data_IF_848591972273
#
_entry.id   IF_848591972273
#
_cell.length_a   1.000
_cell.length_b   1.000
_cell.length_c   1.000
_cell.angle_alpha   90.00
_cell.angle_beta   90.00
_cell.angle_gamma   90.00
#
_symmetry.space_group_name_H-M   'P 1'
#
loop_
_entity.id
_entity.type
_entity.pdbx_description
1 polymer ?
#
# COMPACT_ATOMS: atom_id res chain seq x y z
N UNK A 1 2.12 -17.23 -21.71
CA UNK A 1 0.87 -16.53 -22.36
C UNK A 1 0.32 -15.53 -21.77
N UNK A 2 -0.90 -16.44 -20.32
CA UNK A 2 -1.70 -15.56 -19.90
C UNK A 2 -1.63 -14.48 -19.34
N UNK A 3 -0.03 -14.38 -18.36
CA UNK A 3 0.88 -13.27 -17.66
C UNK A 3 0.87 -11.97 -18.43
N UNK A 4 1.20 -12.10 -19.99
CA UNK A 4 1.76 -11.29 -20.90
C UNK A 4 0.32 -10.76 -21.64
N UNK A 5 -0.58 -11.33 -21.84
CA UNK A 5 -2.24 -11.09 -22.09
C UNK A 5 -2.53 -9.97 -20.74
N UNK A 6 -2.55 -10.39 -19.44
CA UNK A 6 -2.91 -9.36 -18.25
C UNK A 6 -2.33 -8.25 -18.23
N UNK A 7 -0.51 -8.25 -18.52
CA UNK A 7 0.61 -7.18 -18.78
C UNK A 7 -0.32 -6.13 -19.36
N UNK A 8 0.02 -6.60 -20.62
CA UNK A 8 -0.72 -5.69 -22.07
C UNK A 8 -1.77 -5.00 -22.09
N UNK A 9 -2.92 -5.53 -21.26
CA UNK A 9 -4.31 -4.92 -20.78
C UNK A 9 -4.27 -4.10 -19.49
N UNK A 10 -3.11 -3.84 -18.50
CA UNK A 10 -2.75 -3.20 -16.88
C UNK A 10 -2.10 -1.99 -17.49
N UNK A 11 -1.24 -2.51 -18.52
CA UNK A 11 -0.26 -1.16 -19.64
C UNK A 11 -0.86 0.19 -19.87
N UNK A 12 -2.14 -0.38 -20.39
CA UNK A 12 -2.98 0.49 -21.72
C UNK A 12 -4.60 0.82 -20.70
N UNK A 13 -4.56 0.49 -19.82
CA UNK A 13 -5.49 0.84 -18.46
C UNK A 13 -5.61 1.99 -17.92
N UNK A 14 -6.14 3.24 -18.37
CA UNK A 14 -6.20 4.68 -18.13
C UNK A 14 -7.11 4.88 -16.60
N UNK A 15 -7.80 4.36 -16.37
CA UNK A 15 -8.05 4.58 -14.95
C UNK A 15 -7.38 4.49 -13.85
N UNK A 16 -6.13 3.97 -13.89
CA UNK A 16 -5.29 4.06 -12.93
C UNK A 16 -4.68 5.32 -12.96
N UNK A 17 -5.22 6.35 -13.28
CA UNK A 17 -5.02 7.83 -13.09
C UNK A 17 -5.83 8.79 -12.66
N UNK A 18 -6.64 7.95 -12.35
CA UNK A 18 -8.37 8.77 -11.11
C UNK A 18 -8.76 8.10 -10.29
N UNK A 19 -8.41 6.40 -10.69
CA UNK A 19 -8.80 5.60 -9.05
C UNK A 19 -8.48 6.08 -7.68
N UNK A 20 -8.61 4.86 -6.98
CA UNK A 20 -7.92 4.94 -5.57
C UNK A 20 -6.27 4.86 -5.20
N UNK A 21 -5.75 5.34 -4.38
CA UNK A 21 -4.19 5.48 -4.75
C UNK A 21 -3.51 3.50 -4.66
N UNK A 22 -4.28 2.53 -3.77
CA UNK A 22 -4.11 0.99 -3.45
C UNK A 22 -4.52 0.33 -5.15
N UNK A 23 -4.82 0.63 -6.01
CA UNK A 23 -4.97 0.28 -7.62
C UNK A 23 -3.86 0.73 -8.37
N UNK A 24 -2.93 1.89 -8.06
CA UNK A 24 -1.78 2.41 -8.67
C UNK A 24 -0.91 1.62 -7.93
N UNK A 25 -0.85 1.37 -6.53
CA UNK A 25 0.37 0.77 -6.08
C UNK A 25 0.18 -0.65 -6.36
N UNK A 26 -0.61 -1.53 -6.33
CA UNK A 26 -0.99 -2.84 -6.58
C UNK A 26 -0.55 -3.07 -7.79
N UNK A 27 -1.01 -2.19 -9.06
CA UNK A 27 -0.31 -2.34 -10.44
C UNK A 27 1.16 -2.05 -10.53
N UNK A 28 1.32 -1.26 -9.97
CA UNK A 28 3.06 -0.45 -10.20
C UNK A 28 3.76 -2.15 -9.81
N UNK A 29 3.24 -2.66 -8.68
CA UNK A 29 4.46 -4.19 -8.67
C UNK A 29 4.12 -4.99 -9.11
N UNK A 30 2.67 -5.05 -10.08
CA UNK A 30 2.16 -6.46 -10.98
C UNK A 30 3.10 -5.63 -12.33
N UNK A 31 3.23 -4.43 -12.62
CA UNK A 31 3.82 -4.24 -13.66
C UNK A 31 5.18 -4.81 -13.93
N UNK A 32 6.43 -4.12 -12.47
CA UNK A 32 7.51 -4.34 -12.67
C UNK A 32 7.63 -5.86 -12.65
N UNK A 33 6.89 -6.91 -11.80
CA UNK A 33 7.41 -8.09 -12.04
C UNK A 33 7.15 -9.07 -13.66
N UNK A 34 6.08 -8.49 -13.85
CA UNK A 34 5.60 -8.47 -15.32
C UNK A 34 6.80 -8.65 -16.14
N UNK A 35 7.16 -7.17 -15.76
CA UNK A 35 8.50 -6.51 -16.90
C UNK A 35 9.75 -7.81 -16.66
N UNK A 36 9.73 -7.84 -15.15
CA UNK A 36 10.89 -9.25 -14.99
C UNK A 36 10.93 -10.14 -15.64
N UNK A 37 9.69 -10.74 -15.30
CA UNK A 37 9.41 -12.13 -15.77
C UNK A 37 9.19 -12.36 -17.34
N UNK A 38 8.91 -11.44 -18.16
CA UNK A 38 8.41 -11.35 -19.87
C UNK A 38 9.86 -10.52 -20.19
N UNK A 39 11.14 -10.09 -19.87
CA UNK A 39 12.16 -9.57 -19.72
C UNK A 39 11.55 -8.78 -20.94
N UNK A 40 10.60 -7.33 -20.15
CA UNK A 40 9.76 -5.94 -21.40
C UNK A 40 10.06 -5.21 -20.66
N UNK A 41 10.82 -4.22 -21.01
CA UNK A 41 11.32 -2.90 -20.17
C UNK A 41 9.90 -2.22 -20.13
N UNK A 42 9.04 -2.26 -21.39
CA UNK A 42 7.51 -1.39 -21.10
C UNK A 42 6.61 -1.32 -20.00
N UNK A 43 6.76 -2.68 -19.56
CA UNK A 43 5.97 -2.92 -18.39
C UNK A 43 6.65 -2.02 -17.34
N UNK A 44 8.02 -2.49 -17.09
CA UNK A 44 8.51 -1.92 -16.10
C UNK A 44 8.71 -0.57 -15.93
N UNK A 45 8.59 0.19 -17.13
CA UNK A 45 8.42 1.81 -17.02
C UNK A 45 6.92 2.52 -16.51
N UNK A 46 6.40 1.17 -17.41
CA UNK A 46 4.70 1.70 -16.55
C UNK A 46 4.40 1.06 -15.41
N UNK A 47 5.08 0.42 -14.44
CA UNK A 47 5.21 0.08 -13.21
C UNK A 47 5.75 1.67 -12.40
N UNK A 48 6.88 1.55 -12.52
CA UNK A 48 7.79 3.52 -12.04
C UNK A 48 6.61 4.37 -12.54
N UNK A 49 5.91 4.66 -13.41
CA UNK A 49 5.07 5.90 -13.76
C UNK A 49 3.85 5.59 -12.45
N UNK A 50 3.11 4.35 -12.54
CA UNK A 50 2.33 4.05 -11.37
C UNK A 50 2.93 4.32 -9.88
N UNK A 51 3.89 4.07 -9.34
CA UNK A 51 4.82 4.53 -8.80
C UNK A 51 4.46 5.40 -7.50
N UNK A 52 5.27 6.41 -9.23
CA UNK A 52 5.41 7.69 -8.67
C UNK A 52 4.35 8.90 -8.71
N UNK A 53 3.01 8.57 -8.98
CA UNK A 53 1.85 8.97 -9.16
C UNK A 53 1.19 8.34 -7.35
N UNK A 54 1.58 7.48 -7.13
CA UNK A 54 1.55 6.67 -5.81
C UNK A 54 1.87 7.19 -4.13
N UNK A 55 3.17 7.81 -5.27
CA UNK A 55 4.39 8.02 -4.09
C UNK A 55 3.46 9.80 -3.94
N UNK A 56 2.90 10.60 -4.90
CA UNK A 56 2.29 11.66 -5.13
C UNK A 56 1.48 11.64 -3.95
N UNK A 57 1.00 10.12 -3.44
CA UNK A 57 -0.55 10.32 -2.28
C UNK A 57 -0.28 9.88 -0.91
N UNK A 58 1.46 9.73 -0.58
CA UNK A 58 2.19 10.34 1.05
C UNK A 58 2.62 11.69 1.36
N UNK A 59 2.04 11.89 2.67
CA UNK A 59 2.10 13.10 2.98
C UNK A 59 3.76 12.73 3.45
N UNK A 60 4.19 14.47 3.84
CA UNK A 60 5.61 14.07 4.64
C UNK A 60 5.99 13.63 5.67
N UNK A 61 5.27 13.55 6.52
CA UNK A 61 5.01 12.10 7.78
C UNK A 61 4.47 11.23 7.95
N UNK A 62 4.75 10.62 6.25
CA UNK A 62 4.18 8.95 5.76
C UNK A 62 2.98 8.51 6.29
N UNK A 63 1.77 9.40 6.09
CA UNK A 63 0.36 8.69 5.85
C UNK A 63 0.26 8.52 4.20
N UNK A 64 -0.27 7.70 4.56
CA UNK A 64 -0.84 7.63 2.75
C UNK A 64 -2.51 7.96 2.96
N UNK A 65 -2.30 8.97 1.64
CA UNK A 65 -4.02 9.24 1.16
C UNK A 65 -4.18 8.63 -0.09
N UNK A 66 -5.54 9.04 -0.37
CA UNK A 66 -5.91 8.58 -2.14
C UNK A 66 -6.65 7.94 -2.09
N UNK A 67 -7.47 7.58 -0.78
CA UNK A 67 -8.65 5.90 -0.61
C UNK A 67 -10.04 6.84 -0.46
N UNK A 68 -10.69 7.07 -1.90
CA UNK A 68 -12.05 7.75 -1.19
C UNK A 68 -11.95 9.22 -2.05
N UNK A 69 -12.87 10.29 -2.20
CA UNK A 69 -12.78 11.48 -2.35
C UNK A 69 -13.08 12.61 -1.36
N UNK A 70 -12.48 14.29 -1.72
CA UNK A 70 -11.42 14.17 -2.57
C UNK A 70 -10.09 13.41 -2.54
N UNK A 71 -9.13 13.17 -3.45
CA UNK A 71 -8.04 12.18 -3.29
C UNK A 71 -7.14 13.11 -3.00
N UNK A 72 -7.09 14.52 -2.93
CA UNK A 72 -5.99 15.14 -2.11
C UNK A 72 -6.84 16.49 -1.22
N UNK A 73 -6.44 16.45 -0.25
CA UNK A 73 -7.62 17.73 0.61
C UNK A 73 -8.24 16.91 1.93
N UNK A 74 -9.49 17.57 2.22
CA UNK A 74 -10.34 17.15 3.01
C UNK A 74 -11.96 17.27 2.52
N UNK A 75 -12.51 16.41 3.02
CA UNK A 75 -13.76 16.27 3.32
C UNK A 75 -14.53 17.39 3.87
N UNK A 76 -15.59 17.81 3.47
CA UNK A 76 -16.21 18.84 4.44
C UNK A 76 -16.59 18.69 5.85
N UNK A 77 -16.51 17.40 6.39
CA UNK A 77 -15.69 17.20 8.20
C UNK A 77 -14.73 17.90 8.21
N UNK A 78 -13.16 17.69 7.66
CA UNK A 78 -12.54 17.88 7.81
C UNK A 78 -11.65 16.55 8.08
N UNK A 79 -11.99 15.48 7.37
CA UNK A 79 -11.46 14.01 7.33
C UNK A 79 -10.67 13.56 6.06
N UNK A 80 -9.31 13.36 6.03
CA UNK A 80 -8.87 13.37 4.81
C UNK A 80 -9.23 11.93 4.15
N UNK A 81 -8.99 11.86 2.70
CA UNK A 81 -8.95 10.40 2.16
C UNK A 81 -8.73 9.14 2.01
N UNK A 82 -8.42 8.49 3.49
CA UNK A 82 -7.70 7.62 3.38
C UNK A 82 -8.71 6.32 4.12
N UNK A 83 -8.20 5.37 3.98
CA UNK A 83 -8.76 3.88 4.30
C UNK A 83 -7.67 3.06 5.05
N UNK A 84 -7.53 3.75 6.05
CA UNK A 84 -6.11 2.45 6.90
C UNK A 84 -6.26 0.95 7.12
N UNK A 85 -7.47 0.39 6.72
CA UNK A 85 -7.36 -1.06 6.70
C UNK A 85 -6.46 -0.99 4.84
N UNK A 86 -7.26 -0.65 3.83
CA UNK A 86 -6.72 -0.53 2.57
C UNK A 86 -4.69 -0.32 2.51
N UNK A 87 -4.78 0.86 3.57
CA UNK A 87 -3.49 0.81 3.72
C UNK A 87 -2.58 -0.39 4.10
N UNK A 88 -3.24 -0.77 5.11
CA UNK A 88 -2.51 -2.07 5.41
C UNK A 88 -2.09 -3.29 5.21
N UNK A 89 -3.43 -3.52 4.55
CA UNK A 89 -4.06 -5.08 3.79
C UNK A 89 -2.75 -5.14 2.30
N UNK A 90 -3.18 -4.26 1.41
CA UNK A 90 -2.77 -4.25 0.05
C UNK A 90 -1.68 -2.99 -0.34
N UNK A 91 -2.04 -1.74 0.30
CA UNK A 91 -1.25 -0.59 -0.33
C UNK A 91 0.47 -0.71 -0.05
N UNK A 92 0.60 -0.83 1.51
CA UNK A 92 1.58 -0.37 1.86
C UNK A 92 2.70 -1.85 1.60
N UNK A 93 1.97 -3.30 2.05
CA UNK A 93 2.78 -4.44 1.47
C UNK A 93 2.82 -4.95 0.27
N UNK A 94 2.22 -4.15 -0.98
CA UNK A 94 2.62 -3.72 -2.47
C UNK A 94 3.89 -3.10 -2.43
N UNK A 95 3.80 -1.91 -2.12
CA UNK A 95 4.95 -0.75 -2.05
C UNK A 95 6.20 -1.12 -1.98
N UNK A 96 6.12 -2.06 -0.01
CA UNK A 96 7.07 -2.28 0.24
C UNK A 96 7.58 -3.38 -0.53
N UNK A 97 6.88 -4.67 -1.09
CA UNK A 97 7.27 -5.50 -1.56
C UNK A 97 8.08 -4.82 -3.11
N UNK A 98 7.44 -3.43 -4.04
CA UNK A 98 8.05 -3.13 -4.98
C UNK A 98 9.49 -2.70 -4.63
N UNK A 99 9.95 -1.72 -3.37
CA UNK A 99 10.71 -1.11 -2.92
C UNK A 99 12.24 -2.19 -3.02
N UNK A 100 11.58 -3.17 -2.64
CA UNK A 100 12.75 -4.42 -2.16
C UNK A 100 12.91 -5.39 -3.44
N UNK A 101 11.97 -5.42 -4.40
CA UNK A 101 11.88 -6.15 -5.60
C UNK A 101 12.76 -5.28 -6.85
N UNK A 102 13.10 -4.01 -6.39
CA UNK A 102 13.83 -3.00 -7.51
C UNK A 102 15.17 -2.75 -6.17
N UNK A 103 15.41 -2.90 -5.65
CA UNK A 103 16.53 -2.67 -4.91
C UNK A 103 16.61 -1.08 -4.42
N UNK A 104 15.71 -0.51 -4.51
CA UNK A 104 15.57 1.12 -4.26
C UNK A 104 15.61 1.46 -2.91
N UNK A 105 16.62 2.03 -2.56
CA UNK A 105 17.29 2.61 -1.08
C UNK A 105 16.31 3.41 -0.78
N UNK A 106 16.29 4.62 -1.56
CA UNK A 106 15.14 5.85 -1.42
C UNK A 106 13.50 5.40 -0.88
N UNK A 107 13.65 4.53 -2.16
CA UNK A 107 12.16 3.94 -1.37
C UNK A 107 11.97 3.10 -0.23
N UNK A 108 13.10 2.13 0.02
CA UNK A 108 12.94 1.75 0.99
C UNK A 108 13.10 2.37 2.14
N UNK A 109 13.69 3.50 2.46
CA UNK A 109 13.46 4.66 3.19
C UNK A 109 11.88 5.25 3.14
N UNK A 110 11.33 5.42 2.40
CA UNK A 110 9.82 6.03 2.21
C UNK A 110 9.29 5.14 2.79
N UNK A 111 9.21 3.81 2.17
CA UNK A 111 8.27 2.93 3.03
C UNK A 111 8.53 2.59 4.14
N UNK A 112 9.14 2.35 5.26
CA UNK A 112 10.06 2.33 6.22
C UNK A 112 8.94 3.77 7.31
N UNK A 113 9.21 4.85 6.59
CA UNK A 113 8.80 5.90 7.39
C UNK A 113 7.09 6.08 7.37
N UNK A 114 6.45 5.17 6.48
CA UNK A 114 5.31 5.34 6.27
C UNK A 114 4.75 3.88 7.14
N UNK A 115 4.76 3.06 7.34
CA UNK A 115 5.05 1.97 7.99
C UNK A 115 5.09 2.31 9.51
N UNK A 116 6.18 3.01 9.78
CA UNK A 116 6.06 3.83 11.24
C UNK A 116 4.87 4.64 11.38
N UNK A 117 4.66 5.29 10.77
CA UNK A 117 3.54 6.11 10.50
C UNK A 117 1.97 5.34 11.04
N UNK A 118 1.85 4.58 10.22
CA UNK A 118 0.73 3.44 10.09
C UNK A 118 0.64 2.53 10.89
N UNK A 119 1.95 2.43 12.24
CA UNK A 119 2.00 1.88 13.64
C UNK A 119 1.18 2.41 14.31
N UNK A 120 1.02 3.82 14.28
CA UNK A 120 -0.07 4.78 15.10
C UNK A 120 -1.20 3.85 15.53
N UNK A 121 -1.81 3.39 14.41
CA UNK A 121 -3.28 2.66 13.75
C UNK A 121 -3.46 1.41 14.81
N UNK A 122 -2.44 0.39 14.87
CA UNK A 122 -2.58 -0.78 15.50
C UNK A 122 -2.44 -0.57 16.98
N UNK A 123 -3.98 -1.42 17.42
CA UNK A 123 -4.46 -1.71 18.72
C UNK A 123 -3.84 -2.32 19.29
N UNK A 124 -4.16 -2.36 20.96
CA UNK A 124 -3.37 -3.43 21.77
C UNK A 124 -3.38 -4.61 21.14
N UNK A 125 -3.82 -5.22 20.53
CA UNK A 125 -4.49 -7.15 20.66
C UNK A 125 -3.61 -7.29 19.35
N UNK A 126 -3.28 -6.20 18.29
CA UNK A 126 -2.78 -6.41 16.67
C UNK A 126 -3.37 -6.01 15.60
N UNK A 127 -4.90 -5.55 16.24
CA UNK A 127 -5.54 -5.39 15.20
C UNK A 127 -5.62 -3.83 14.84
N UNK A 128 -5.97 -3.08 13.32
CA UNK A 128 -5.90 -1.78 12.86
C UNK A 128 -7.24 -0.64 13.51
N UNK A 129 -6.81 0.09 13.85
CA UNK A 129 -8.37 0.96 14.33
C UNK A 129 -8.50 2.08 12.64
N UNK A 130 -9.32 1.58 11.83
CA UNK A 130 -9.81 2.31 10.43
C UNK A 130 -11.13 3.35 10.77
N UNK A 131 -10.87 3.83 11.30
CA UNK A 131 -11.82 4.53 12.41
C UNK A 131 -11.72 6.43 11.85
N UNK A 132 -9.98 6.81 11.30
CA UNK A 132 -9.73 7.17 10.61
C UNK A 132 -9.97 7.42 9.26
N UNK A 133 -10.09 8.70 8.92
CA UNK A 133 -10.11 9.18 7.69
C UNK A 133 -12.10 9.05 6.97
N UNK A 134 -11.78 9.12 5.76
CA UNK A 134 -13.38 9.32 4.79
C UNK A 134 -13.74 8.05 4.45
N UNK A 135 -13.26 6.97 4.69
CA UNK A 135 -13.90 5.27 4.45
C UNK A 135 -14.03 4.91 5.76
N UNK A 136 -14.09 5.44 6.89
CA UNK A 136 -13.74 4.52 8.27
C UNK A 136 -15.72 3.62 8.50
N UNK A 137 -16.67 3.93 7.43
CA UNK A 137 -17.68 2.96 7.36
C UNK A 137 -17.53 1.67 7.22
N UNK A 138 -16.19 1.14 7.19
CA UNK A 138 -15.80 -0.09 6.48
C UNK A 138 -15.29 -0.85 7.98
N UNK A 139 -14.69 0.11 8.85
CA UNK A 139 -14.47 -0.43 10.03
C UNK A 139 -15.35 -1.99 10.41
N UNK A 140 -14.79 -2.78 10.88
CA UNK A 140 -15.30 -4.40 11.24
C UNK A 140 -14.02 -5.15 12.03
N UNK A 141 -14.29 -5.80 12.89
CA UNK A 141 -13.35 -6.29 13.82
C UNK A 141 -12.69 -7.60 13.50
N UNK A 142 -13.80 -8.55 12.73
CA UNK A 142 -13.63 -9.82 12.79
C UNK A 142 -13.62 -9.81 10.38
N UNK A 143 -12.70 -10.86 10.80
CA UNK A 143 -12.74 -11.16 9.13
C UNK A 143 -12.71 -9.52 7.77
N UNK A 144 -12.01 -8.94 8.38
CA UNK A 144 -12.02 -7.75 7.73
C UNK A 144 -10.41 -7.04 7.84
N UNK A 145 -10.31 -6.30 7.14
CA UNK A 145 -9.14 -5.14 6.65
C UNK A 145 -8.33 -4.33 8.30
N UNK A 146 -9.09 -4.89 9.29
CA UNK A 146 -8.36 -4.20 10.22
C UNK A 146 -8.06 -5.53 10.96
N UNK A 147 -8.14 -6.69 10.80
CA UNK A 147 -7.37 -7.62 11.14
C UNK A 147 -6.80 -8.82 10.39
N UNK A 148 -7.20 -8.84 9.25
CA UNK A 148 -6.57 -9.88 8.58
C UNK A 148 -5.45 -9.61 7.24
N UNK A 149 -4.48 -10.07 6.96
CA UNK A 149 -3.57 -9.61 5.73
C UNK A 149 -2.79 -8.68 6.67
N UNK A 150 -2.78 -7.54 7.61
CA UNK A 150 -2.46 -6.82 8.21
C UNK A 150 -0.82 -6.56 8.34
N UNK A 151 -0.33 -8.09 8.42
CA UNK A 151 0.90 -7.88 9.26
C UNK A 151 2.01 -7.48 7.76
N UNK A 152 1.60 -8.51 6.53
CA UNK A 152 2.59 -8.48 5.55
C UNK A 152 3.33 -7.53 5.11
N UNK A 153 2.94 -6.20 5.09
CA UNK A 153 4.24 -5.26 4.79
C UNK A 153 4.95 -4.43 6.07
N UNK A 154 4.76 -5.14 7.38
CA UNK A 154 5.56 -5.07 8.30
C UNK A 154 6.26 -5.78 8.27
N UNK A 155 6.15 -7.65 8.23
CA UNK A 155 6.94 -8.90 7.75
C UNK A 155 7.90 -9.15 6.54
N UNK A 156 7.75 -8.35 6.00
CA UNK A 156 8.53 -7.82 4.83
C UNK A 156 9.88 -7.00 4.97
N UNK A 157 9.10 -6.20 6.11
CA UNK A 157 10.03 -5.35 6.16
C UNK A 157 11.31 -5.22 7.83
N UNK A 158 10.73 -6.46 8.20
CA UNK A 158 11.09 -6.38 9.62
C UNK A 158 12.91 -7.43 10.09
N UNK A 159 13.31 -7.29 9.01
CA UNK A 159 15.10 -7.57 8.98
C UNK A 159 15.24 -6.02 9.23
N UNK A 160 14.85 -4.97 8.74
CA UNK A 160 15.25 -3.77 8.84
C UNK A 160 15.45 -2.89 10.24
N UNK A 161 13.95 -3.17 10.60
CA UNK A 161 13.48 -2.63 11.93
C UNK A 161 12.80 -3.65 13.27
N UNK A 162 13.51 -3.87 14.38
CA UNK A 162 12.79 -4.93 15.18
C UNK A 162 11.58 -4.63 15.45
N UNK A 163 10.66 -3.08 15.26
CA UNK A 163 9.34 -3.00 15.91
C UNK A 163 8.67 -3.43 14.79
N UNK A 164 9.10 -3.67 13.46
CA UNK A 164 8.26 -4.12 12.12
C UNK A 164 8.24 -5.53 12.37
N UNK A 165 9.36 -6.33 13.14
CA UNK A 165 8.36 -8.18 13.19
C UNK A 165 7.97 -8.00 14.57
N UNK A 166 7.89 -6.97 15.77
CA UNK A 166 7.02 -7.13 16.77
C UNK A 166 5.79 -6.81 16.21
N UNK A 167 5.23 -5.67 15.57
CA UNK A 167 4.10 -5.42 15.00
C UNK A 167 3.36 -6.66 14.03
N UNK A 168 4.75 -7.38 13.52
CA UNK A 168 3.57 -8.17 12.39
C UNK A 168 3.74 -9.48 13.10
N UNK A 169 4.31 -9.73 13.91
CA UNK A 169 4.05 -10.90 15.14
C UNK A 169 2.63 -10.55 15.84
N UNK A 170 2.36 -9.12 16.21
CA UNK A 170 1.65 -8.81 17.20
C UNK A 170 -0.24 -9.12 16.52
N UNK A 171 -0.25 -8.84 15.32
CA UNK A 171 -1.00 -9.06 13.93
C UNK A 171 -1.53 -10.45 13.92
N UNK A 172 -0.34 -11.32 13.55
CA UNK A 172 -0.44 -12.33 13.29
C UNK A 172 -0.91 -12.96 14.61
N UNK A 173 -0.93 -13.38 15.64
CA UNK A 173 -1.40 -13.46 17.06
C UNK A 173 -2.74 -13.32 17.05
N UNK A 174 -3.53 -12.15 16.45
CA UNK A 174 -5.09 -12.41 16.28
C UNK A 174 -5.89 -12.73 15.75
N UNK A 175 -5.06 -13.65 14.83
CA UNK A 175 -5.73 -14.58 13.20
C UNK A 175 -5.85 -15.60 13.74
#
# INVERSE_FOLDING_TARGET
ARIAKAAAYLEHYKEFEVCNVNYRITNSLAMELSGKLLNEEHYRERGRQLKKMALDCLTEDGLLIGEGKPVDGFSPKGCRPVDIGYNMEESLPSLVQYAYETDDEKLKETVKKALKYHLKFMLGDGAIDNSFGTRNYKWTYWGSRTSDGCMLGYLLAAEDEPVFGAAAKKNLNLL
#
